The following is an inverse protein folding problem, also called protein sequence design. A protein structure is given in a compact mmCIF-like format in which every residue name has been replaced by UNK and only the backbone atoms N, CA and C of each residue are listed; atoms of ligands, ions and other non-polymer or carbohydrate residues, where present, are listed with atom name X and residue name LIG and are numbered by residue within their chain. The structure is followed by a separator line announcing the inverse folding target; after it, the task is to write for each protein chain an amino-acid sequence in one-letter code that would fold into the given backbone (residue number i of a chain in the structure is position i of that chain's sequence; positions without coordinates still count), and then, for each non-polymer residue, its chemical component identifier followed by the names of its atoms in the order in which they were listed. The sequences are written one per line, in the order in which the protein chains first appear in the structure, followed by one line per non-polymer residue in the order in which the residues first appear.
data_IF_790266365027
#
_entry.id   IF_790266365027
#
_cell.length_a   1.000
_cell.length_b   1.000
_cell.length_c   1.000
_cell.angle_alpha   90.00
_cell.angle_beta   90.00
_cell.angle_gamma   90.00
#
_symmetry.space_group_name_H-M   'P 1'
#
loop_
_entity.id
_entity.type
_entity.pdbx_description
1 polymer ?
#
# COMPACT_ATOMS: atom_id res chain seq x y z
N UNK A 1 -20.95 -28.96 46.17
CA UNK A 1 -19.84 -29.11 46.51
C UNK A 1 -19.17 -29.92 45.11
N UNK A 2 -18.09 -28.98 44.77
CA UNK A 2 -17.67 -28.44 43.11
C UNK A 2 -16.67 -28.42 43.41
N UNK A 3 -15.15 -30.23 43.29
CA UNK A 3 -13.71 -30.11 43.72
C UNK A 3 -13.73 -30.67 41.78
N UNK A 4 -13.78 -29.94 41.37
CA UNK A 4 -12.70 -29.90 39.92
C UNK A 4 -11.61 -29.18 39.85
N UNK A 5 -10.27 -29.86 40.25
CA UNK A 5 -9.09 -29.54 40.74
C UNK A 5 -8.54 -29.12 39.32
N UNK A 6 -8.26 -27.84 39.42
CA UNK A 6 -7.29 -26.99 38.36
C UNK A 6 -5.40 -27.45 38.69
N UNK A 7 -5.83 -28.65 37.72
CA UNK A 7 -4.24 -29.07 37.38
C UNK A 7 -3.78 -27.34 36.17
N UNK A 8 -3.08 -27.28 37.42
CA UNK A 8 -1.79 -26.12 36.99
C UNK A 8 -1.26 -27.10 36.35
N UNK A 9 -1.09 -27.21 34.52
CA UNK A 9 -0.61 -27.10 33.17
C UNK A 9 1.36 -26.66 33.65
N UNK A 10 2.16 -27.14 34.40
CA UNK A 10 3.38 -26.51 34.32
C UNK A 10 4.20 -27.41 32.96
N UNK A 11 4.47 -26.70 32.29
CA UNK A 11 5.04 -27.06 31.03
C UNK A 11 4.57 -25.81 29.69
N UNK A 12 4.95 -24.69 30.11
CA UNK A 12 4.86 -23.65 28.58
C UNK A 12 5.85 -24.10 28.27
N UNK A 13 6.22 -24.83 26.90
CA UNK A 13 7.09 -24.60 26.12
C UNK A 13 7.23 -23.41 25.70
N UNK A 14 8.58 -22.63 25.57
CA UNK A 14 8.83 -21.48 25.31
C UNK A 14 8.76 -21.43 23.72
N UNK A 15 7.10 -20.28 23.60
CA UNK A 15 6.84 -20.12 22.11
C UNK A 15 7.93 -19.08 21.79
N UNK A 16 8.86 -19.57 20.70
CA UNK A 16 9.96 -18.38 19.94
C UNK A 16 8.88 -17.82 19.36
N UNK A 17 8.53 -16.73 20.08
CA UNK A 17 8.28 -15.53 18.74
C UNK A 17 9.25 -14.43 18.35
N UNK A 18 9.54 -14.13 17.03
CA UNK A 18 10.52 -13.14 16.56
C UNK A 18 9.79 -11.79 17.38
N UNK A 19 10.70 -11.03 17.80
CA UNK A 19 10.70 -9.74 18.68
C UNK A 19 10.38 -8.52 17.55
N UNK A 20 9.13 -8.81 16.76
CA UNK A 20 9.26 -7.57 15.64
C UNK A 20 7.29 -7.30 16.12
N UNK A 21 7.01 -5.66 15.41
CA UNK A 21 6.01 -5.39 15.43
C UNK A 21 4.55 -6.50 14.54
N UNK A 22 4.21 -7.11 14.83
CA UNK A 22 3.20 -7.82 13.85
C UNK A 22 2.08 -6.99 13.16
N UNK A 23 1.93 -5.70 13.56
CA UNK A 23 0.63 -4.74 13.09
C UNK A 23 -0.39 -5.80 14.08
N UNK A 24 -1.82 -4.25 13.56
CA UNK A 24 -3.12 -4.53 14.36
C UNK A 24 -3.57 -5.13 13.36
N UNK A 25 -4.64 -6.46 14.21
CA UNK A 25 -4.74 -6.64 15.54
C UNK A 25 -3.31 -7.45 15.62
N UNK A 26 -3.17 -7.40 17.09
CA UNK A 26 -1.86 -7.95 17.41
C UNK A 26 -1.87 -9.82 17.34
N UNK A 27 -1.37 -10.46 16.70
CA UNK A 27 -1.70 -11.76 16.55
C UNK A 27 -1.14 -12.61 18.17
N UNK A 28 -2.32 -13.42 17.94
CA UNK A 28 -2.02 -14.05 19.85
C UNK A 28 -0.72 -15.00 20.14
N UNK A 29 -0.27 -14.54 21.14
CA UNK A 29 0.44 -15.80 20.99
C UNK A 29 0.76 -17.46 20.74
N UNK A 30 -0.14 -17.23 21.03
CA UNK A 30 -0.79 -19.03 21.07
C UNK A 30 -0.92 -19.67 19.81
N UNK A 31 -0.77 -20.91 19.26
CA UNK A 31 -1.03 -21.34 18.45
C UNK A 31 -2.89 -22.12 17.90
N UNK A 32 -2.98 -21.17 18.61
CA UNK A 32 -4.98 -21.73 18.86
C UNK A 32 -5.63 -19.90 18.20
N UNK A 33 -6.20 -20.06 17.04
CA UNK A 33 -6.99 -19.27 16.73
C UNK A 33 -8.49 -19.56 17.67
N UNK A 34 -9.35 -18.19 17.96
CA UNK A 34 -10.36 -17.95 18.88
C UNK A 34 -11.37 -16.87 18.09
N UNK A 35 -12.61 -16.68 18.06
CA UNK A 35 -13.13 -16.09 17.19
C UNK A 35 -13.19 -14.45 17.76
N UNK A 36 -12.45 -13.36 17.09
CA UNK A 36 -12.48 -12.20 17.88
C UNK A 36 -12.59 -11.11 16.35
N UNK A 37 -13.66 -10.53 17.09
CA UNK A 37 -13.84 -9.31 15.97
C UNK A 37 -13.08 -8.85 15.57
N UNK A 38 -12.39 -8.55 14.25
CA UNK A 38 -10.95 -7.89 13.15
C UNK A 38 -9.83 -9.10 13.42
N UNK A 39 -9.66 -10.17 13.82
CA UNK A 39 -8.95 -10.99 13.67
C UNK A 39 -9.21 -11.81 12.91
N UNK A 40 -10.05 -12.00 11.60
CA UNK A 40 -10.86 -12.24 10.77
C UNK A 40 -9.63 -11.85 9.45
N UNK A 41 -8.86 -10.64 9.71
CA UNK A 41 -8.05 -10.15 9.21
C UNK A 41 -6.66 -11.26 9.27
N UNK A 42 -6.51 -11.25 10.31
CA UNK A 42 -5.30 -12.40 10.28
C UNK A 42 -5.12 -13.84 9.56
N UNK A 43 -5.62 -14.37 9.05
CA UNK A 43 -6.59 -15.30 8.72
C UNK A 43 -7.14 -15.44 7.20
N UNK A 44 -7.58 -14.35 6.61
CA UNK A 44 -8.23 -14.01 5.16
C UNK A 44 -6.75 -13.99 4.47
N UNK A 45 -6.97 -14.96 3.42
CA UNK A 45 -5.93 -15.18 1.79
C UNK A 45 -5.70 -13.30 1.86
N UNK A 46 -4.16 -13.40 1.95
CA UNK A 46 -3.57 -12.00 1.48
C UNK A 46 -3.26 -12.07 0.16
N UNK A 47 -3.15 -12.94 -0.56
CA UNK A 47 -2.99 -13.08 -2.37
C UNK A 47 -4.44 -12.73 -3.12
N UNK A 48 -5.22 -13.52 -2.89
CA UNK A 48 -6.49 -13.54 -3.68
C UNK A 48 -7.75 -12.72 -3.11
N UNK A 49 -7.47 -11.49 -3.52
CA UNK A 49 -8.36 -10.16 -3.20
C UNK A 49 -9.12 -9.71 -4.13
N UNK A 50 -10.55 -10.13 -4.32
CA UNK A 50 -11.24 -10.02 -5.60
C UNK A 50 -11.60 -8.73 -6.15
N UNK A 51 -11.73 -7.93 -3.92
CA UNK A 51 -11.96 -6.46 -4.54
C UNK A 51 -11.25 -5.87 -5.45
N UNK A 52 -9.60 -6.01 -5.06
CA UNK A 52 -8.62 -5.34 -6.19
C UNK A 52 -8.77 -5.87 -7.49
N UNK A 53 -8.91 -6.88 -7.76
CA UNK A 53 -9.20 -7.55 -9.24
C UNK A 53 -10.22 -6.23 -10.17
N UNK A 54 -11.10 -6.25 -9.81
CA UNK A 54 -12.66 -5.27 -9.87
C UNK A 54 -12.26 -3.67 -9.95
N UNK A 55 -11.03 -3.60 -9.00
CA UNK A 55 -10.43 -1.81 -9.12
C UNK A 55 -9.51 -2.12 -9.96
N UNK A 56 -8.97 -2.73 -10.26
CA UNK A 56 -7.98 -2.90 -11.76
C UNK A 56 -8.11 -3.23 -13.07
N UNK A 57 -9.21 -3.83 -13.06
CA UNK A 57 -10.14 -4.04 -14.45
C UNK A 57 -10.79 -3.06 -14.36
N UNK A 58 -11.39 -2.08 -13.56
CA UNK A 58 -11.69 -1.12 -13.69
C UNK A 58 -10.87 0.14 -14.42
N UNK A 59 -9.88 0.09 -13.54
CA UNK A 59 -8.32 1.17 -14.55
C UNK A 59 -8.18 0.45 -16.12
N UNK A 60 -8.18 -1.15 -15.82
CA UNK A 60 -7.46 -1.23 -17.30
C UNK A 60 -8.53 -0.58 -19.02
N UNK A 61 -9.92 -0.75 -18.26
CA UNK A 61 -10.97 -0.68 -19.20
C UNK A 61 -11.22 1.19 -19.19
N UNK A 62 -10.62 1.71 -18.48
CA UNK A 62 -10.45 2.99 -18.42
C UNK A 62 -9.07 3.51 -19.20
N UNK A 63 -7.84 2.62 -19.37
CA UNK A 63 -7.06 3.27 -20.49
C UNK A 63 -6.93 2.64 -22.04
N UNK A 64 -8.28 1.59 -22.03
CA UNK A 64 -8.69 1.35 -23.70
C UNK A 64 -9.31 2.40 -24.11
N UNK A 65 -10.23 3.07 -23.04
CA UNK A 65 -10.96 4.02 -23.47
C UNK A 65 -10.05 5.42 -24.51
N UNK A 66 -9.50 5.18 -25.56
CA UNK A 66 -9.17 5.83 -26.04
C UNK A 66 -9.40 7.46 -26.32
N UNK A 67 -9.50 8.03 -24.98
CA UNK A 67 -9.94 9.44 -24.66
C UNK A 67 -9.43 10.85 -26.07
N UNK A 68 -10.09 10.93 -26.79
CA UNK A 68 -10.00 12.19 -27.58
C UNK A 68 -9.52 13.19 -26.61
N UNK A 69 -8.57 14.20 -26.63
CA UNK A 69 -8.09 14.92 -25.40
C UNK A 69 -9.38 16.40 -25.45
N UNK A 70 -9.99 16.24 -25.10
CA UNK A 70 -11.20 16.84 -24.85
C UNK A 70 -10.81 17.90 -23.59
N UNK A 71 -9.83 18.57 -22.72
CA UNK A 71 -10.06 19.60 -22.17
C UNK A 71 -9.89 20.40 -22.93
N UNK A 72 -10.59 21.41 -22.88
CA UNK A 72 -10.25 22.92 -23.13
C UNK A 72 -9.34 23.12 -21.92
N UNK A 73 -8.06 24.44 -22.31
CA UNK A 73 -7.34 25.01 -21.51
C UNK A 73 -8.55 25.61 -20.24
N UNK A 74 -8.79 25.56 -18.91
CA UNK A 74 -8.96 27.12 -18.10
C UNK A 74 -8.98 27.91 -18.40
N UNK A 75 -8.90 28.51 -18.43
CA UNK A 75 -8.98 30.49 -18.12
C UNK A 75 -7.52 30.71 -16.85
N UNK A 76 -6.83 30.35 -17.52
CA UNK A 76 -4.82 30.23 -16.83
C UNK A 76 -4.96 29.34 -15.82
N UNK A 77 -3.66 28.41 -16.17
CA UNK A 77 -3.66 27.87 -15.13
C UNK A 77 -2.26 28.30 -14.05
N UNK A 78 -2.15 28.40 -12.80
CA UNK A 78 -1.24 28.97 -11.87
C UNK A 78 0.14 28.14 -12.52
N UNK A 79 0.61 26.71 -12.81
CA UNK A 79 1.62 26.05 -13.22
C UNK A 79 1.97 25.99 -14.28
N UNK A 80 1.09 27.02 -15.37
CA UNK A 80 1.83 27.62 -16.77
C UNK A 80 3.05 28.28 -15.98
N UNK A 81 3.25 29.17 -14.97
CA UNK A 81 4.13 30.43 -14.47
C UNK A 81 5.36 29.32 -14.10
N UNK A 82 5.41 28.11 -13.78
CA UNK A 82 6.36 27.63 -13.13
C UNK A 82 7.15 26.53 -14.56
N UNK A 83 8.59 27.14 -13.92
CA UNK A 83 9.43 25.69 -15.17
C UNK A 83 9.01 24.60 -14.88
N UNK A 84 9.63 23.88 -15.86
CA UNK A 84 9.41 22.34 -15.74
C UNK A 84 10.04 22.02 -14.65
N UNK A 85 11.38 22.19 -14.45
CA UNK A 85 12.12 21.79 -13.30
C UNK A 85 10.95 22.01 -11.93
N UNK A 86 10.56 22.87 -11.48
CA UNK A 86 9.84 23.13 -10.33
C UNK A 86 8.52 22.51 -10.40
N UNK A 87 8.12 22.31 -11.04
CA UNK A 87 6.96 21.23 -11.35
C UNK A 87 7.14 19.71 -10.89
N UNK A 88 8.54 19.18 -11.56
CA UNK A 88 9.02 17.84 -11.48
C UNK A 88 9.30 18.12 -9.81
N UNK A 89 9.86 19.07 -8.88
CA UNK A 89 10.24 19.35 -7.47
C UNK A 89 8.99 19.06 -6.82
N UNK A 90 7.96 19.63 -7.09
CA UNK A 90 6.55 19.71 -6.50
C UNK A 90 6.09 18.05 -6.40
N UNK A 91 6.08 17.31 -7.62
CA UNK A 91 5.89 15.70 -7.52
C UNK A 91 6.93 15.01 -6.92
N UNK A 92 7.91 15.01 -6.57
CA UNK A 92 8.88 14.27 -5.45
C UNK A 92 8.21 14.46 -4.29
N UNK A 93 7.56 15.92 -4.00
CA UNK A 93 7.61 16.09 -2.63
C UNK A 93 5.42 15.45 -2.04
N UNK A 94 5.15 14.96 -3.26
CA UNK A 94 3.62 14.17 -3.35
C UNK A 94 3.85 13.12 -2.91
N UNK A 95 2.51 12.42 -2.35
CA UNK A 95 2.11 11.29 -2.72
C UNK A 95 1.34 10.71 -3.90
N UNK A 96 2.04 9.46 -4.28
CA UNK A 96 1.53 8.80 -5.54
C UNK A 96 0.25 9.00 -5.99
N UNK A 97 -0.90 8.86 -4.96
CA UNK A 97 -2.63 9.42 -5.19
C UNK A 97 -2.20 11.23 -5.66
N UNK A 98 -1.87 11.95 -4.60
CA UNK A 98 -1.50 13.57 -4.67
C UNK A 98 -0.96 13.85 -6.20
N UNK A 99 -0.24 12.82 -6.33
CA UNK A 99 0.32 13.01 -7.87
C UNK A 99 -0.72 13.25 -8.96
N UNK A 100 -1.43 11.84 -9.13
CA UNK A 100 -2.48 11.58 -10.15
C UNK A 100 -3.62 12.63 -9.95
N UNK A 101 -4.17 13.21 -8.74
CA UNK A 101 -4.91 13.94 -8.59
C UNK A 101 -4.69 15.20 -9.23
N UNK A 102 -3.14 15.62 -8.78
CA UNK A 102 -2.91 16.77 -9.64
C UNK A 102 -3.05 17.08 -11.14
N UNK A 103 -2.24 16.00 -11.68
CA UNK A 103 -2.09 15.59 -13.06
C UNK A 103 -4.02 15.87 -13.20
N UNK A 104 -4.70 15.21 -12.83
CA UNK A 104 -5.89 14.98 -13.01
C UNK A 104 -6.82 16.86 -13.01
N UNK A 105 -6.26 17.92 -12.32
CA UNK A 105 -6.28 18.94 -12.01
C UNK A 105 -6.50 20.35 -12.53
N UNK A 106 -5.24 20.26 -13.04
CA UNK A 106 -3.80 20.98 -13.84
C UNK A 106 -3.49 20.46 -15.48
N UNK A 107 -4.04 21.15 -16.04
CA UNK A 107 -2.77 21.04 -17.51
C UNK A 107 -1.80 20.82 -17.01
N UNK A 108 -0.90 22.08 -16.80
CA UNK A 108 -0.07 22.46 -17.06
C UNK A 108 0.85 21.25 -16.19
N UNK A 109 0.13 20.49 -15.34
CA UNK A 109 0.41 19.26 -14.78
C UNK A 109 0.55 17.93 -15.35
N UNK A 110 -0.47 17.64 -15.47
CA UNK A 110 -0.86 16.62 -16.93
C UNK A 110 0.19 16.40 -17.56
N UNK A 111 0.65 17.84 -18.52
CA UNK A 111 1.64 18.16 -19.48
C UNK A 111 3.23 17.48 -18.98
N UNK A 112 3.42 17.62 -17.55
CA UNK A 112 4.30 17.13 -16.80
C UNK A 112 5.02 15.37 -16.99
N UNK A 113 5.59 15.23 -17.75
CA UNK A 113 5.65 14.02 -17.84
C UNK A 113 6.69 13.04 -17.23
N UNK A 114 6.59 11.87 -16.66
CA UNK A 114 7.89 11.33 -15.59
C UNK A 114 8.42 10.46 -16.58
N UNK A 115 9.74 9.23 -16.32
CA UNK A 115 10.07 8.36 -17.00
C UNK A 115 8.47 7.24 -16.01
N UNK A 116 8.92 6.54 -16.50
CA UNK A 116 7.71 4.97 -16.59
C UNK A 116 8.76 4.43 -14.68
N UNK A 117 9.92 5.08 -15.39
CA UNK A 117 10.68 3.96 -13.67
C UNK A 117 10.75 4.81 -12.78
N UNK A 118 10.39 6.36 -12.36
CA UNK A 118 10.20 6.90 -11.05
C UNK A 118 8.66 6.88 -10.80
N UNK A 119 7.76 6.60 -11.71
CA UNK A 119 6.54 6.48 -11.18
C UNK A 119 6.25 4.67 -10.63
N UNK A 120 7.27 4.03 -10.98
CA UNK A 120 7.30 2.60 -10.60
C UNK A 120 8.47 2.79 -9.50
N UNK A 121 9.27 3.45 -8.77
CA UNK A 121 10.19 3.46 -7.61
C UNK A 121 9.34 3.90 -6.75
N UNK A 122 8.30 4.82 -7.36
CA UNK A 122 7.82 5.74 -6.32
C UNK A 122 6.31 5.02 -5.68
N UNK A 123 5.64 4.18 -6.72
CA UNK A 123 4.73 3.14 -5.75
C UNK A 123 5.66 2.51 -4.98
N UNK A 124 7.00 1.70 -5.40
CA UNK A 124 7.31 0.64 -4.50
C UNK A 124 7.80 0.74 -3.27
N UNK A 125 8.60 2.23 -3.08
CA UNK A 125 8.20 2.82 -2.14
C UNK A 125 7.11 2.85 -0.89
N UNK A 126 6.23 3.36 -1.59
CA UNK A 126 5.34 4.00 -1.05
C UNK A 126 4.01 2.67 -0.41
N UNK A 127 3.95 1.72 -1.52
CA UNK A 127 2.68 0.76 -1.62
C UNK A 127 3.42 -0.43 -2.31
N UNK A 128 4.99 -1.09 -1.83
CA UNK A 128 5.70 -2.08 -2.31
C UNK A 128 4.55 -3.42 -1.96
N UNK A 129 3.63 -3.30 -0.54
CA UNK A 129 2.31 -4.40 -0.65
C UNK A 129 1.28 -4.56 -2.17
N UNK A 130 1.54 -3.37 -2.95
CA UNK A 130 0.37 -3.49 -4.07
C UNK A 130 1.05 -3.07 -5.55
N UNK A 131 1.92 -4.92 -6.07
CA UNK A 131 2.80 -4.75 -7.00
C UNK A 131 1.87 -5.05 -8.39
N UNK A 132 0.79 -4.90 -8.04
CA UNK A 132 -0.46 -5.30 -9.36
C UNK A 132 -0.38 -3.82 -10.05
N UNK A 133 -0.09 -2.74 -9.39
CA UNK A 133 -0.19 -2.03 -10.18
C UNK A 133 1.11 -0.93 -10.26
N UNK A 134 2.25 -1.33 -10.21
CA UNK A 134 3.82 -1.09 -10.22
C UNK A 134 4.03 -0.59 -12.28
N UNK A 135 3.85 -1.58 -12.93
CA UNK A 135 3.68 -1.75 -14.31
C UNK A 135 2.86 -0.99 -14.96
N UNK A 136 2.05 -0.60 -14.53
CA UNK A 136 0.35 -0.20 -15.46
C UNK A 136 0.85 1.28 -15.48
N UNK A 137 0.71 1.50 -16.62
CA UNK A 137 0.82 2.84 -17.64
C UNK A 137 -0.73 3.57 -17.08
N UNK A 138 -0.75 4.67 -15.91
CA UNK A 138 -1.87 5.16 -16.18
C UNK A 138 -2.11 6.51 -16.70
N UNK A 139 -0.58 7.29 -16.91
CA UNK A 139 -0.62 8.72 -17.34
C UNK A 139 -0.79 8.62 -18.95
N UNK A 140 -2.08 8.73 -19.18
CA UNK A 140 -2.75 8.20 -20.94
C UNK A 140 -3.65 9.56 -20.97
N UNK A 141 -4.08 10.24 -19.70
CA UNK A 141 -5.29 11.35 -20.21
C UNK A 141 -6.03 11.56 -18.75
N UNK A 142 -5.77 12.92 -18.64
CA UNK A 142 -6.16 13.15 -17.23
C UNK A 142 -7.79 12.53 -16.61
N UNK A 143 -8.44 12.09 -17.19
CA UNK A 143 -9.32 10.85 -16.70
C UNK A 143 -9.28 9.64 -16.15
N UNK A 144 -8.21 9.39 -16.66
CA UNK A 144 -7.50 7.85 -16.45
C UNK A 144 -6.76 8.40 -14.81
N UNK A 145 -5.75 9.46 -14.60
CA UNK A 145 -5.14 9.89 -13.91
C UNK A 145 -6.22 10.45 -12.42
N UNK A 146 -7.80 10.88 -13.07
CA UNK A 146 -8.45 11.04 -11.83
C UNK A 146 -8.68 9.66 -11.32
N UNK A 147 -9.50 8.84 -12.04
CA UNK A 147 -9.78 7.89 -11.62
C UNK A 147 -8.82 6.96 -10.61
N UNK A 148 -7.62 6.78 -11.45
CA UNK A 148 -6.64 6.29 -10.75
C UNK A 148 -6.13 7.00 -9.50
N UNK A 149 -6.09 8.09 -9.19
CA UNK A 149 -5.89 8.75 -8.56
C UNK A 149 -7.18 8.37 -6.82
N UNK A 150 -8.72 8.92 -7.61
CA UNK A 150 -9.86 7.95 -6.14
C UNK A 150 -9.22 6.89 -5.87
N UNK A 151 -8.84 5.95 -6.75
CA UNK A 151 -8.74 4.44 -6.32
C UNK A 151 -7.88 3.98 -5.84
N UNK A 152 -6.65 4.83 -5.79
CA UNK A 152 -5.24 4.39 -4.92
C UNK A 152 -5.13 5.11 -3.69
N UNK A 153 -5.98 6.50 -3.62
CA UNK A 153 -6.28 7.25 -2.37
C UNK A 153 -7.60 6.08 -1.44
N UNK A 154 -8.44 5.47 -2.28
CA UNK A 154 -9.03 4.71 -1.44
C UNK A 154 -8.64 3.24 -1.27
N UNK A 155 -7.79 2.36 -1.91
CA UNK A 155 -7.04 1.62 -1.71
C UNK A 155 -5.68 1.39 -0.44
N UNK A 156 -5.52 2.69 -0.35
CA UNK A 156 -4.35 3.27 0.53
C UNK A 156 -5.33 3.36 2.15
N UNK A 157 -6.54 3.69 1.78
CA UNK A 157 -7.35 4.13 3.43
C UNK A 157 -7.82 2.53 3.50
N UNK A 158 -8.23 1.57 2.85
CA UNK A 158 -9.14 0.39 2.68
C UNK A 158 -7.98 -0.66 3.35
N UNK A 159 -6.75 -0.66 2.95
CA UNK A 159 -5.50 -1.55 3.12
C UNK A 159 -4.66 -1.01 4.73
N UNK A 160 -5.43 0.10 5.52
CA UNK A 160 -5.27 0.17 6.59
C UNK A 160 -6.15 0.11 7.79
N UNK A 161 -5.86 -1.07 8.79
CA UNK A 161 -6.95 -2.09 9.51
C UNK A 161 -6.89 -0.60 10.82
N UNK A 162 -7.79 -0.94 11.54
CA UNK A 162 -8.41 -0.11 12.50
C UNK A 162 -8.73 -0.38 13.40
N UNK A 163 -9.36 -0.29 14.73
CA UNK A 163 -10.12 -0.74 15.42
C UNK A 163 -11.47 -0.11 15.44
N UNK A 164 -11.51 0.97 14.76
CA UNK A 164 -12.64 1.84 14.96
C UNK A 164 -13.76 2.13 13.62
N UNK A 165 -13.05 1.38 12.80
CA UNK A 165 -13.55 1.46 11.18
C UNK A 165 -13.48 0.33 10.92
N UNK A 166 -14.72 -0.32 10.37
CA UNK A 166 -14.82 -1.76 9.61
C UNK A 166 -14.66 -1.20 7.69
N UNK A 167 -14.79 -0.07 7.52
CA UNK A 167 -14.36 0.12 6.30
C UNK A 167 -12.94 -0.16 5.37
N UNK A 168 -12.58 -1.28 5.67
CA UNK A 168 -11.00 -1.95 5.34
C UNK A 168 -11.64 -3.09 4.18
N UNK A 169 -10.52 -3.03 3.88
CA UNK A 169 -10.68 -4.21 2.90
C UNK A 169 -9.62 -5.73 3.44
N UNK A 170 -10.17 -6.77 3.87
CA UNK A 170 -9.61 -7.72 5.12
C UNK A 170 -8.35 -8.54 4.35
N UNK A 171 -8.18 -8.74 2.68
CA UNK A 171 -7.26 -9.69 2.35
C UNK A 171 -6.06 -8.53 2.36
N UNK A 172 -6.46 -7.37 1.66
CA UNK A 172 -5.48 -5.88 1.57
C UNK A 172 -4.97 -5.63 2.43
N UNK A 173 -5.21 -5.50 4.05
CA UNK A 173 -5.36 -5.34 4.92
C UNK A 173 -4.38 -6.05 5.35
N UNK A 174 -4.42 -7.70 5.37
CA UNK A 174 -3.53 -8.53 6.17
C UNK A 174 -2.10 -8.42 4.84
N UNK A 175 -2.19 -8.26 3.53
CA UNK A 175 -1.43 -8.05 2.92
C UNK A 175 -0.01 -6.90 3.35
N UNK A 176 -0.69 -6.26 3.20
CA UNK A 176 0.12 -4.85 3.98
C UNK A 176 0.95 -4.74 5.33
N UNK A 177 -0.32 -5.89 5.96
CA UNK A 177 0.24 -5.87 7.50
C UNK A 177 1.15 -6.79 7.06
N UNK A 178 1.41 -8.23 6.84
CA UNK A 178 2.53 -9.03 6.55
C UNK A 178 3.50 -8.40 5.75
N UNK A 179 3.71 -7.66 4.68
CA UNK A 179 4.63 -6.93 4.50
C UNK A 179 5.82 -6.41 5.43
N UNK A 180 4.72 -5.04 6.12
CA UNK A 180 5.63 -4.29 7.28
C UNK A 180 6.19 -5.50 8.03
N UNK A 181 5.69 -6.77 8.16
CA UNK A 181 6.43 -7.83 9.51
C UNK A 181 7.85 -8.00 7.99
N UNK A 182 7.63 -8.58 7.18
CA UNK A 182 8.53 -8.38 6.10
C UNK A 182 9.75 -7.80 6.19
N UNK A 183 9.32 -6.46 5.95
CA UNK A 183 10.45 -5.50 5.90
C UNK A 183 11.19 -5.34 7.12
N UNK A 184 10.69 -5.57 8.22
CA UNK A 184 10.96 -5.86 9.91
C UNK A 184 12.32 -6.93 9.84
N UNK A 185 12.28 -7.63 9.53
CA UNK A 185 12.84 -9.11 9.21
C UNK A 185 13.93 -8.84 8.21
N UNK A 186 13.69 -8.07 6.94
CA UNK A 186 15.06 -7.86 5.74
C UNK A 186 15.87 -6.75 6.69
N UNK A 187 15.48 -5.84 7.16
CA UNK A 187 16.29 -4.78 8.03
C UNK A 187 17.47 -5.67 8.68
N UNK A 188 16.98 -6.35 9.50
CA UNK A 188 17.17 -7.39 10.52
C UNK A 188 18.62 -8.15 9.81
N UNK A 189 18.19 -8.52 9.31
CA UNK A 189 19.24 -9.26 8.09
C UNK A 189 20.01 -8.83 7.29
N UNK A 190 19.94 -7.75 6.54
CA UNK A 190 20.76 -6.73 6.08
C UNK A 190 22.10 -5.89 7.18
N UNK A 191 21.06 -5.87 8.33
CA UNK A 191 22.58 -5.51 9.48
C UNK A 191 23.11 -6.72 10.38
N UNK A 192 22.63 -7.79 10.04
CA UNK A 192 23.47 -8.76 10.46
C UNK A 192 24.41 -9.07 9.09
N UNK A 193 24.16 -9.02 8.69
CA UNK A 193 24.66 -9.52 7.19
C UNK A 193 26.50 -8.08 6.91
N UNK A 194 26.38 -6.99 7.25
CA UNK A 194 26.94 -5.95 7.67
C UNK A 194 27.80 -6.02 8.90
N UNK A 195 27.52 -6.54 9.99
CA UNK A 195 28.16 -6.81 11.19
C UNK A 195 28.80 -7.91 11.03
N UNK A 196 28.66 -9.16 10.36
CA UNK A 196 29.57 -9.81 9.40
C UNK A 196 30.76 -9.59 8.64
N UNK A 197 30.53 -8.64 8.03
CA UNK A 197 31.35 -7.58 7.01
C UNK A 197 32.62 -7.42 7.64
N UNK A 198 32.23 -6.38 9.20
CA UNK A 198 32.78 -5.25 9.97
C UNK A 198 33.83 -6.52 10.81
N UNK A 199 33.49 -7.84 10.77
CA UNK A 199 34.22 -9.13 11.76
C UNK A 199 35.14 -9.72 11.21
N UNK A 200 35.80 -9.16 9.56
CA UNK A 200 36.30 -10.40 9.06
C UNK A 200 37.08 -9.20 8.56
N UNK A 201 37.43 -8.45 8.91
CA UNK A 201 38.41 -7.42 8.39
C UNK A 201 39.66 -6.51 9.40
#
# INVERSE_FOLDING_TARGET
MSNYSQRRFKGCRRHVRLQLDYGQPKPPAEQIWYQQKGHELLVVNPVEIPQIDADLDLIKQSLDQKAIPKQTPSKEDIFDKLPYELRHDIFKLLPAGSILALKAASWAMHLTTFSADFWREKLSAEMPWLWEIHDINIFQSQKSEDRASGLLLDIQKKSAYTSENDDFILGLANRRRIWGVCEQIRARYLESLAGISDSES
#
